data_IF_528060431394
#
_entry.id   IF_528060431394
#
_cell.length_a   1.000
_cell.length_b   1.000
_cell.length_c   1.000
_cell.angle_alpha   90.00
_cell.angle_beta   90.00
_cell.angle_gamma   90.00
#
_symmetry.space_group_name_H-M   'P 1'
#
loop_
_entity.id
_entity.type
_entity.pdbx_description
1 polymer ?
#
# COMPACT_ATOMS: atom_id res chain seq x y z
N UNK A 1 -5.23 -3.38 -15.16
CA UNK A 1 -4.37 -3.51 -14.20
C UNK A 1 -5.60 -4.55 -12.93
N UNK A 2 -5.18 -5.72 -12.98
CA UNK A 2 -6.00 -6.19 -12.09
C UNK A 2 -5.33 -6.20 -10.35
N UNK A 3 -6.08 -6.89 -9.57
CA UNK A 3 -6.18 -6.79 -7.72
C UNK A 3 -4.66 -7.87 -7.75
N UNK A 4 -4.46 -8.77 -8.68
CA UNK A 4 -2.96 -10.09 -8.60
C UNK A 4 -1.79 -8.68 -9.00
N UNK A 5 -2.00 -7.96 -9.79
CA UNK A 5 -1.12 -6.89 -10.47
C UNK A 5 -0.65 -6.22 -9.54
N UNK A 6 -1.83 -5.35 -8.36
CA UNK A 6 -1.59 -4.52 -7.50
C UNK A 6 -0.77 -5.38 -6.69
N UNK A 7 -1.18 -6.67 -6.13
CA UNK A 7 -0.42 -7.72 -4.84
C UNK A 7 0.82 -7.25 -4.80
N UNK A 8 1.23 -8.00 -6.39
CA UNK A 8 2.53 -8.43 -6.64
C UNK A 8 3.34 -7.44 -6.68
N UNK A 9 2.90 -6.14 -7.07
CA UNK A 9 3.92 -5.27 -7.22
C UNK A 9 4.27 -4.22 -5.60
N UNK A 10 2.99 -4.30 -4.80
CA UNK A 10 3.10 -4.31 -3.41
C UNK A 10 4.37 -4.87 -2.71
N UNK A 11 3.83 -5.95 -2.96
CA UNK A 11 5.18 -6.91 -2.34
C UNK A 11 6.62 -6.68 -2.61
N UNK A 12 6.81 -6.57 -3.79
CA UNK A 12 7.78 -6.09 -4.41
C UNK A 12 8.57 -5.01 -4.01
N UNK A 13 7.59 -3.89 -3.98
CA UNK A 13 7.86 -2.33 -3.28
C UNK A 13 8.51 -2.30 -1.61
N UNK A 14 7.19 -3.21 -0.99
CA UNK A 14 7.53 -3.55 0.58
C UNK A 14 8.88 -3.77 0.39
N UNK A 15 9.26 -5.13 -0.64
CA UNK A 15 10.42 -5.86 -0.32
C UNK A 15 12.27 -5.33 -0.07
N UNK A 16 11.60 -3.95 -1.02
CA UNK A 16 12.88 -2.90 -0.97
C UNK A 16 13.15 -2.09 0.13
N UNK A 17 12.46 -2.16 1.15
CA UNK A 17 12.22 -1.38 2.69
C UNK A 17 13.61 -1.69 3.67
N UNK A 18 14.29 -1.00 4.11
CA UNK A 18 15.51 -0.81 4.81
C UNK A 18 15.42 -0.91 6.32
N UNK A 19 16.10 -1.48 6.74
CA UNK A 19 15.92 -1.52 8.57
C UNK A 19 16.73 -0.11 8.82
N UNK A 20 16.61 0.69 9.75
CA UNK A 20 16.98 1.78 9.97
C UNK A 20 18.12 1.22 11.34
N UNK A 21 19.11 1.37 11.15
CA UNK A 21 20.38 0.32 12.38
C UNK A 21 20.15 0.96 13.75
N UNK A 22 19.53 2.34 13.95
CA UNK A 22 19.40 2.82 14.89
C UNK A 22 18.20 2.46 15.99
N UNK A 23 17.34 2.30 15.32
CA UNK A 23 15.79 2.33 15.87
C UNK A 23 15.39 0.86 15.28
N UNK A 24 15.98 -0.10 14.75
CA UNK A 24 15.56 -1.12 13.85
C UNK A 24 14.52 -1.12 13.40
N UNK A 25 13.54 0.01 12.78
CA UNK A 25 12.34 0.23 12.61
C UNK A 25 12.62 -0.17 10.75
N UNK A 26 11.33 -0.92 10.06
CA UNK A 26 11.70 -0.40 8.69
C UNK A 26 11.22 0.53 8.36
N UNK A 27 12.12 1.11 7.14
CA UNK A 27 12.10 2.24 6.37
C UNK A 27 11.70 2.12 4.74
N UNK A 28 10.35 2.53 4.60
CA UNK A 28 9.79 2.67 3.04
C UNK A 28 9.97 4.08 2.51
N UNK A 29 10.42 4.44 1.44
CA UNK A 29 9.99 5.78 1.40
C UNK A 29 10.38 5.56 -0.51
N UNK A 30 9.85 6.86 -1.71
CA UNK A 30 10.09 6.97 -2.64
C UNK A 30 8.94 6.88 -3.75
N UNK A 31 9.37 7.13 -4.73
CA UNK A 31 8.55 6.98 -5.86
C UNK A 31 7.40 6.12 -6.49
N UNK A 32 8.20 4.86 -5.90
CA UNK A 32 7.79 3.51 -6.26
C UNK A 32 6.64 3.78 -5.23
N UNK A 33 7.03 3.68 -3.99
CA UNK A 33 5.70 3.45 -2.82
C UNK A 33 5.06 4.56 -3.09
N UNK A 34 5.02 5.75 -3.68
CA UNK A 34 4.06 6.82 -3.90
C UNK A 34 2.76 6.49 -5.25
N UNK A 35 3.64 5.76 -6.41
CA UNK A 35 3.28 5.15 -7.27
C UNK A 35 2.07 3.84 -7.30
N UNK A 36 2.72 2.99 -6.62
CA UNK A 36 2.14 1.81 -6.16
C UNK A 36 0.74 2.11 -5.05
N UNK A 37 1.04 3.12 -4.29
CA UNK A 37 0.16 3.60 -3.41
C UNK A 37 -1.57 4.38 -4.15
N UNK A 38 -0.63 5.13 -4.78
CA UNK A 38 -1.80 5.60 -6.09
C UNK A 38 -2.59 4.81 -6.74
N UNK A 39 -1.81 3.88 -7.32
CA UNK A 39 -2.60 2.81 -8.18
C UNK A 39 -3.29 1.89 -7.55
N UNK A 40 -3.25 1.83 -6.17
CA UNK A 40 -4.45 1.10 -5.47
C UNK A 40 -5.27 1.21 -4.79
N UNK A 41 -5.51 3.24 -4.59
CA UNK A 41 -6.54 4.07 -4.08
C UNK A 41 -7.12 3.97 -5.55
N UNK A 42 -6.84 4.12 -6.75
CA UNK A 42 -7.36 4.40 -8.09
C UNK A 42 -8.41 2.83 -8.58
N UNK A 43 -7.85 1.86 -8.21
CA UNK A 43 -7.95 0.61 -8.79
C UNK A 43 -9.03 0.45 -7.51
N UNK A 44 -9.52 0.55 -6.23
CA UNK A 44 -10.31 0.04 -5.15
C UNK A 44 -11.18 1.59 -5.32
N UNK A 45 -11.07 2.69 -5.74
CA UNK A 45 -12.08 3.76 -6.29
C UNK A 45 -13.32 2.88 -7.13
N UNK A 46 -12.37 2.22 -8.19
CA UNK A 46 -13.47 1.58 -9.73
C UNK A 46 -14.20 0.05 -9.29
N UNK A 47 -13.54 -0.39 -8.63
CA UNK A 47 -13.65 -1.68 -8.68
C UNK A 47 -13.97 -2.18 -7.08
N UNK A 48 -13.68 -1.61 -5.86
CA UNK A 48 -14.44 -1.67 -4.44
C UNK A 48 -15.65 -1.38 -4.45
N UNK A 49 -16.94 -2.18 -3.66
CA UNK A 49 -18.21 -1.30 -3.14
C UNK A 49 -17.92 -0.60 -1.67
N UNK A 50 -17.51 -1.10 -1.15
CA UNK A 50 -16.96 -0.80 0.27
C UNK A 50 -15.98 0.71 0.06
N UNK A 51 -17.41 1.25 0.40
CA UNK A 51 -16.86 2.65 0.55
C UNK A 51 -15.68 3.17 2.01
N UNK A 52 -15.83 1.93 2.95
CA UNK A 52 -15.11 1.89 3.90
C UNK A 52 -13.47 1.44 4.32
N UNK A 53 -13.49 0.99 3.02
CA UNK A 53 -12.09 0.16 2.48
C UNK A 53 -11.50 1.37 1.71
N UNK A 54 -12.19 1.63 0.70
CA UNK A 54 -11.75 2.97 -0.62
C UNK A 54 -11.27 4.20 0.44
N UNK A 55 -11.99 4.62 1.26
CA UNK A 55 -11.43 5.49 2.50
C UNK A 55 -10.55 5.63 3.52
N UNK A 56 -9.99 3.73 3.61
CA UNK A 56 -9.04 3.56 5.06
C UNK A 56 -8.07 3.73 4.02
N UNK A 57 -8.17 3.01 2.24
CA UNK A 57 -7.04 3.21 1.45
C UNK A 57 -6.24 4.60 1.00
N UNK A 58 -7.55 5.41 1.26
CA UNK A 58 -7.17 7.14 0.88
C UNK A 58 -6.23 7.37 2.21
N UNK A 59 -6.37 7.20 3.30
CA UNK A 59 -5.79 7.65 4.42
C UNK A 59 -4.52 7.26 4.63
N UNK A 60 -4.58 5.93 3.80
CA UNK A 60 -2.66 5.18 4.40
C UNK A 60 -2.07 5.71 3.44
N UNK A 61 -2.93 6.09 1.52
CA UNK A 61 -1.57 6.67 0.97
C UNK A 61 -1.44 7.65 1.14
N UNK A 62 -1.75 8.84 2.16
CA UNK A 62 -1.20 9.75 3.07
C UNK A 62 0.05 10.07 3.68
N UNK A 63 0.42 10.64 3.20
CA UNK A 63 2.01 11.09 4.27
C UNK A 63 2.77 9.94 4.09
N UNK A 64 2.81 9.18 2.97
CA UNK A 64 4.32 7.94 2.83
C UNK A 64 5.13 8.30 3.36
N UNK A 65 5.83 9.35 3.24
CA UNK A 65 7.50 9.85 3.68
C UNK A 65 6.99 9.59 5.20
N UNK A 66 6.51 9.42 5.99
CA UNK A 66 6.27 9.37 7.87
C UNK A 66 6.31 7.97 7.93
N UNK A 67 5.85 7.40 7.60
CA UNK A 67 5.03 5.75 7.90
C UNK A 67 5.03 5.06 6.85
N UNK A 68 6.15 4.94 5.49
CA UNK A 68 5.69 4.57 4.30
C UNK A 68 5.67 2.69 4.46
N UNK A 69 6.59 2.90 5.28
CA UNK A 69 6.07 0.91 5.52
C UNK A 69 4.88 0.01 6.21
N UNK A 70 4.67 0.97 7.57
CA UNK A 70 3.26 0.35 7.99
C UNK A 70 2.30 0.44 7.37
N UNK A 71 1.86 1.97 6.73
CA UNK A 71 1.31 2.11 5.40
C UNK A 71 0.74 1.56 4.35
N UNK A 72 2.49 1.13 3.65
CA UNK A 72 2.45 -0.01 2.42
C UNK A 72 1.78 -1.56 2.86
N UNK A 73 2.11 -1.92 4.25
CA UNK A 73 1.69 -2.67 4.72
C UNK A 73 0.01 -2.90 4.97
N UNK A 74 -0.43 -2.09 5.35
CA UNK A 74 -2.23 -1.83 5.56
C UNK A 74 -2.37 -1.72 4.45
N UNK A 75 -1.97 -0.95 3.39
CA UNK A 75 -2.66 -0.95 2.00
C UNK A 75 -2.85 -2.58 1.28
N UNK A 76 -1.44 -2.72 1.30
CA UNK A 76 -1.65 -4.07 0.71
C UNK A 76 -2.40 -5.34 1.85
N UNK A 77 -2.77 -5.08 2.51
CA UNK A 77 -4.06 -5.71 3.48
C UNK A 77 -5.33 -6.12 3.33
N UNK A 78 -5.33 -4.57 2.81
CA UNK A 78 -6.85 -3.76 2.11
C UNK A 78 -6.80 -5.03 0.73
N UNK A 79 -5.58 -4.98 0.28
CA UNK A 79 -5.89 -5.40 -1.33
C UNK A 79 -6.31 -6.86 -1.06
N UNK A 80 -5.35 -7.73 -0.22
CA UNK A 80 -5.84 -9.10 0.01
C UNK A 80 -7.04 -9.64 0.36
N UNK A 81 -7.71 -8.72 1.41
CA UNK A 81 -8.65 -8.93 2.21
C UNK A 81 -9.67 -8.83 0.84
N UNK A 82 -9.59 -7.55 -0.01
CA UNK A 82 -10.40 -7.53 -1.15
C UNK A 82 -10.40 -8.66 -1.99
N UNK A 83 -9.50 -9.30 -2.22
CA UNK A 83 -9.19 -10.53 -3.75
C UNK A 83 -10.20 -12.05 -3.35
N UNK A 84 -10.18 -11.96 -0.99
CA UNK A 84 -10.72 -13.20 -0.84
C UNK A 84 -11.93 -13.03 -0.48
N UNK A 85 -12.79 -11.65 -0.61
CA UNK A 85 -14.09 -11.66 -0.50
C UNK A 85 -14.84 -11.59 -1.99
#
# INVERSE_FOLDING_TARGET
MDIDQLIKEGEKVIGTAIKHEMTGKMILKGAELETWAMKSVIYAEQNLESIYLIERLREDAKDLKKDGYDKANAILGVLKASKEG
#
